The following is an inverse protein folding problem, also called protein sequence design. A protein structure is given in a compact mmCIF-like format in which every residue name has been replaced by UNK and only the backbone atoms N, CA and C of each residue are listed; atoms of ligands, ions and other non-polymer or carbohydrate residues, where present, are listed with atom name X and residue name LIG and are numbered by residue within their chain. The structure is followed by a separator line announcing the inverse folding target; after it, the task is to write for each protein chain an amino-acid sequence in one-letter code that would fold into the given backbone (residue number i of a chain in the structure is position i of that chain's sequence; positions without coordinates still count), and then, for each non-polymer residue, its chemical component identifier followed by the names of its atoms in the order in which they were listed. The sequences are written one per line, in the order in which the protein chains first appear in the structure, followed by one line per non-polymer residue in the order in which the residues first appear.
data_IF_133777145493
#
_entry.id   IF_133777145493
#
_cell.length_a   1.000
_cell.length_b   1.000
_cell.length_c   1.000
_cell.angle_alpha   90.00
_cell.angle_beta   90.00
_cell.angle_gamma   90.00
#
_symmetry.space_group_name_H-M   'P 1'
#
loop_
_entity.id
_entity.type
_entity.pdbx_description
1 polymer ?
#
# COMPACT_ATOMS: atom_id res chain seq x y z
N UNK A 1 -60.18 -2.66 -29.53
CA UNK A 1 -59.28 -2.18 -29.07
C UNK A 1 -58.25 -1.17 -30.15
N UNK A 2 -58.45 -0.15 -30.34
CA UNK A 2 -58.08 0.94 -31.66
C UNK A 2 -56.78 1.17 -31.12
N UNK A 3 -55.97 0.66 -32.02
CA UNK A 3 -54.42 0.78 -32.18
C UNK A 3 -54.41 2.38 -32.35
N UNK A 4 -53.69 3.25 -31.82
CA UNK A 4 -53.54 4.96 -32.17
C UNK A 4 -52.98 4.79 -33.32
N UNK A 5 -52.57 5.38 -34.36
CA UNK A 5 -51.82 5.06 -35.08
C UNK A 5 -50.55 6.07 -34.23
N UNK A 6 -48.84 5.63 -34.35
CA UNK A 6 -47.95 6.42 -33.75
C UNK A 6 -48.08 7.04 -34.83
N UNK A 7 -47.30 8.59 -34.60
CA UNK A 7 -47.17 9.97 -35.08
C UNK A 7 -45.52 9.57 -35.98
N UNK A 8 -45.25 10.14 -36.93
CA UNK A 8 -44.39 9.89 -38.25
C UNK A 8 -43.24 10.35 -36.81
N UNK A 9 -42.93 10.50 -35.73
CA UNK A 9 -42.12 11.51 -35.15
C UNK A 9 -41.95 10.15 -34.44
N UNK A 10 -43.02 9.90 -33.56
CA UNK A 10 -42.90 7.96 -32.70
C UNK A 10 -42.18 6.98 -33.30
N UNK A 11 -42.59 7.07 -34.64
CA UNK A 11 -42.06 5.82 -35.49
C UNK A 11 -40.42 6.05 -35.93
N UNK A 12 -40.09 7.18 -36.06
CA UNK A 12 -38.53 7.52 -36.01
C UNK A 12 -37.61 7.39 -34.79
N UNK A 13 -38.28 7.87 -33.54
CA UNK A 13 -37.71 7.80 -32.51
C UNK A 13 -37.59 5.57 -31.74
N UNK A 14 -38.95 5.23 -32.06
CA UNK A 14 -38.32 3.54 -32.36
C UNK A 14 -37.77 2.95 -32.87
N UNK A 15 -37.57 3.57 -34.33
CA UNK A 15 -36.06 2.91 -35.46
C UNK A 15 -34.88 3.15 -34.51
N UNK A 16 -34.65 4.93 -34.24
CA UNK A 16 -33.76 5.22 -33.80
C UNK A 16 -32.95 3.95 -32.68
N UNK A 17 -34.12 3.75 -31.34
CA UNK A 17 -34.05 2.87 -30.41
C UNK A 17 -33.61 1.44 -30.81
N UNK A 18 -33.96 0.97 -31.87
CA UNK A 18 -33.95 -0.48 -32.33
C UNK A 18 -32.81 -0.56 -33.11
N UNK A 19 -32.11 0.63 -33.44
CA UNK A 19 -30.67 0.54 -34.06
C UNK A 19 -29.74 0.24 -32.69
N UNK A 20 -29.93 1.43 -31.40
CA UNK A 20 -29.05 1.21 -30.81
C UNK A 20 -29.13 -0.20 -29.66
N UNK A 21 -30.47 -1.10 -29.89
CA UNK A 21 -30.38 -1.97 -29.91
C UNK A 21 -29.82 -3.04 -30.23
N UNK A 22 -29.59 -2.97 -32.25
CA UNK A 22 -29.33 -3.75 -32.76
C UNK A 22 -27.56 -4.01 -32.58
N UNK A 23 -27.19 -2.60 -32.22
CA UNK A 23 -25.72 -2.00 -31.72
C UNK A 23 -25.85 -2.90 -30.77
N UNK A 24 -26.50 -2.38 -29.69
CA UNK A 24 -25.78 -3.10 -28.33
C UNK A 24 -25.71 -4.94 -28.27
N UNK A 25 -26.89 -5.34 -29.46
CA UNK A 25 -26.79 -6.95 -29.75
C UNK A 25 -25.09 -7.57 -30.41
N UNK A 26 -24.92 -6.44 -31.04
CA UNK A 26 -23.59 -6.60 -32.12
C UNK A 26 -22.43 -6.85 -31.45
N UNK A 27 -22.27 -5.76 -30.35
CA UNK A 27 -21.10 -5.00 -29.53
C UNK A 27 -21.46 -6.65 -28.81
N UNK A 28 -22.17 -6.70 -27.94
CA UNK A 28 -22.32 -8.17 -26.71
C UNK A 28 -22.04 -9.77 -27.51
N UNK A 29 -21.86 -9.56 -28.97
CA UNK A 29 -21.82 -10.83 -29.62
C UNK A 29 -20.31 -11.18 -30.44
N UNK A 30 -19.62 -9.91 -30.15
CA UNK A 30 -18.36 -9.68 -31.13
C UNK A 30 -17.21 -9.85 -29.32
N UNK A 31 -18.03 -9.14 -27.91
CA UNK A 31 -17.22 -10.09 -27.10
C UNK A 31 -17.51 -10.90 -26.39
N UNK A 32 -18.44 -11.80 -26.21
CA UNK A 32 -18.68 -12.97 -26.40
C UNK A 32 -17.70 -14.24 -27.33
N UNK A 33 -17.39 -13.72 -28.22
CA UNK A 33 -16.88 -14.70 -29.27
C UNK A 33 -14.96 -14.20 -28.72
N UNK A 34 -14.79 -13.25 -28.76
CA UNK A 34 -13.91 -13.20 -28.06
C UNK A 34 -13.11 -13.70 -26.75
N UNK A 35 -14.22 -14.99 -26.23
CA UNK A 35 -13.74 -15.79 -24.99
C UNK A 35 -12.98 -16.72 -26.03
N UNK A 36 -12.26 -17.39 -25.92
CA UNK A 36 -11.55 -18.32 -26.54
C UNK A 36 -12.94 -19.57 -26.09
N UNK A 37 -13.44 -20.27 -27.05
CA UNK A 37 -14.54 -21.34 -26.79
C UNK A 37 -13.61 -22.42 -26.28
N UNK A 38 -13.26 -22.79 -25.37
CA UNK A 38 -12.49 -24.17 -24.76
C UNK A 38 -13.49 -25.37 -25.65
N UNK A 39 -13.24 -26.21 -26.49
CA UNK A 39 -13.68 -27.25 -27.05
C UNK A 39 -14.05 -28.29 -25.34
N UNK A 40 -15.48 -29.01 -25.41
CA UNK A 40 -15.68 -29.39 -24.83
C UNK A 40 -14.94 -30.64 -23.95
N UNK A 41 -13.78 -31.32 -24.83
CA UNK A 41 -12.65 -32.01 -24.89
C UNK A 41 -11.99 -31.75 -23.68
N UNK A 42 -11.63 -30.22 -24.17
CA UNK A 42 -10.82 -29.37 -23.00
C UNK A 42 -11.01 -29.32 -21.32
N UNK A 43 -12.27 -29.24 -21.49
CA UNK A 43 -12.77 -29.51 -20.27
C UNK A 43 -12.57 -30.19 -19.32
N UNK A 44 -13.36 -31.38 -19.83
CA UNK A 44 -13.05 -33.16 -19.85
C UNK A 44 -11.92 -32.89 -18.77
N UNK A 45 -10.29 -32.40 -20.02
CA UNK A 45 -9.32 -32.75 -19.76
C UNK A 45 -8.67 -32.11 -18.52
N UNK A 46 -8.69 -30.87 -18.15
CA UNK A 46 -9.03 -29.87 -17.57
C UNK A 46 -9.52 -30.79 -15.83
N UNK A 47 -10.73 -30.63 -15.73
CA UNK A 47 -11.47 -31.44 -14.84
C UNK A 47 -10.90 -32.57 -14.42
N UNK A 48 -10.23 -33.84 -15.34
CA UNK A 48 -9.49 -35.16 -14.78
C UNK A 48 -8.22 -34.19 -14.19
N UNK A 49 -7.62 -33.35 -15.04
CA UNK A 49 -6.05 -32.83 -14.24
C UNK A 49 -6.37 -32.12 -12.88
N UNK A 50 -7.73 -31.54 -12.33
CA UNK A 50 -8.00 -30.84 -11.45
C UNK A 50 -8.04 -32.20 -10.36
N UNK A 51 -8.77 -32.87 -10.27
CA UNK A 51 -9.46 -33.94 -9.96
C UNK A 51 -7.51 -34.70 -9.61
N UNK A 52 -6.63 -34.79 -10.52
CA UNK A 52 -5.86 -35.64 -9.63
C UNK A 52 -4.64 -34.92 -8.99
N UNK A 53 -4.45 -33.64 -9.24
CA UNK A 53 -3.91 -32.48 -8.04
C UNK A 53 -4.47 -32.66 -6.99
N UNK A 54 -5.80 -32.39 -6.85
CA UNK A 54 -6.47 -32.29 -5.27
C UNK A 54 -5.84 -33.65 -4.82
N UNK A 55 -6.23 -34.91 -5.37
CA UNK A 55 -5.76 -36.28 -4.59
C UNK A 55 -4.00 -35.81 -4.08
N UNK A 56 -3.22 -35.53 -5.27
CA UNK A 56 -1.83 -35.52 -5.22
C UNK A 56 -1.78 -34.53 -3.94
N UNK A 57 -2.19 -33.57 -3.45
CA UNK A 57 -2.21 -32.32 -2.47
C UNK A 57 -3.03 -33.25 -1.39
N UNK A 58 -3.59 -33.71 -1.23
CA UNK A 58 -4.30 -34.47 0.20
C UNK A 58 -3.26 -35.54 0.40
N UNK A 59 -2.39 -36.25 -0.71
CA UNK A 59 -1.88 -37.08 0.18
C UNK A 59 -0.54 -36.61 0.23
N UNK A 60 0.23 -35.59 -0.15
CA UNK A 60 1.00 -34.49 0.38
C UNK A 60 0.89 -34.00 1.87
N UNK A 61 -0.28 -33.61 2.30
CA UNK A 61 -0.57 -33.02 3.30
C UNK A 61 -0.69 -34.07 4.63
N UNK A 62 -0.98 -35.38 4.34
CA UNK A 62 -0.66 -36.22 5.05
C UNK A 62 0.35 -36.23 5.68
N UNK A 63 1.73 -37.11 4.33
CA UNK A 63 2.63 -36.75 4.51
C UNK A 63 3.72 -35.78 5.37
N UNK A 64 3.38 -34.25 4.79
CA UNK A 64 3.87 -33.39 6.09
C UNK A 64 3.43 -33.23 6.93
N UNK A 65 2.07 -33.68 7.85
CA UNK A 65 1.28 -34.16 9.11
C UNK A 65 2.12 -34.70 9.94
N UNK A 66 2.51 -36.11 9.13
CA UNK A 66 3.35 -37.41 9.52
C UNK A 66 4.50 -36.88 10.12
N UNK A 67 5.30 -36.65 9.14
CA UNK A 67 6.80 -35.71 9.73
C UNK A 67 7.16 -34.77 10.40
N UNK A 68 5.69 -34.15 10.62
CA UNK A 68 6.13 -32.81 11.20
C UNK A 68 5.46 -33.31 12.97
N UNK A 69 4.74 -34.48 12.73
CA UNK A 69 4.34 -35.16 14.15
C UNK A 69 5.62 -35.72 15.17
N UNK A 70 6.90 -36.41 14.02
CA UNK A 70 7.63 -36.87 14.33
C UNK A 70 8.93 -36.24 14.61
N UNK A 71 9.03 -34.74 14.06
CA UNK A 71 9.89 -33.83 14.42
C UNK A 71 9.43 -33.12 15.56
N UNK A 72 7.84 -33.00 15.94
CA UNK A 72 7.63 -32.75 17.08
C UNK A 72 7.79 -33.45 17.96
N UNK A 73 7.67 -34.70 18.32
CA UNK A 73 8.10 -35.57 19.13
C UNK A 73 9.69 -35.81 19.31
N UNK A 74 10.75 -35.70 18.34
CA UNK A 74 11.95 -35.74 18.94
C UNK A 74 12.24 -34.28 19.27
N UNK A 75 11.65 -32.73 19.24
CA UNK A 75 12.25 -31.57 19.72
C UNK A 75 11.56 -32.28 21.19
N UNK A 76 12.00 -32.37 22.09
CA UNK A 76 12.29 -32.29 23.57
C UNK A 76 11.83 -30.60 24.03
N UNK A 77 10.47 -31.26 25.05
CA UNK A 77 10.34 -29.45 25.39
C UNK A 77 10.77 -28.17 25.87
N UNK A 78 11.88 -28.82 26.45
CA UNK A 78 13.37 -28.74 26.72
C UNK A 78 13.61 -27.37 25.77
N UNK A 79 13.76 -28.07 24.57
CA UNK A 79 14.79 -27.04 23.41
C UNK A 79 13.73 -26.16 23.10
N UNK A 80 12.63 -25.94 23.88
CA UNK A 80 11.55 -24.83 23.03
C UNK A 80 11.75 -24.01 23.43
N UNK A 81 11.88 -22.38 23.16
CA UNK A 81 12.12 -21.35 23.57
C UNK A 81 10.61 -21.08 24.28
N UNK A 82 10.30 -21.18 25.35
CA UNK A 82 8.87 -20.17 25.89
C UNK A 82 8.99 -18.65 25.41
N UNK A 83 8.00 -17.75 25.24
CA UNK A 83 7.60 -16.63 25.31
C UNK A 83 8.30 -15.73 26.62
N UNK A 84 8.39 -16.64 27.34
CA UNK A 84 8.81 -16.03 28.85
C UNK A 84 9.66 -16.27 29.94
N UNK A 85 9.99 -17.41 29.12
CA UNK A 85 11.78 -18.31 29.39
C UNK A 85 12.93 -17.25 28.99
N UNK A 86 13.84 -17.16 29.70
CA UNK A 86 14.63 -16.68 28.70
C UNK A 86 15.59 -17.49 28.48
N UNK A 87 15.60 -17.57 26.67
CA UNK A 87 15.83 -18.67 26.04
C UNK A 87 17.42 -18.92 26.40
N UNK A 88 17.78 -20.34 25.44
CA UNK A 88 19.39 -20.56 25.16
C UNK A 88 20.11 -19.38 24.79
N UNK A 89 20.21 -18.39 24.82
CA UNK A 89 21.11 -17.03 24.52
C UNK A 89 22.63 -17.99 24.38
N UNK A 90 23.47 -17.52 23.39
CA UNK A 90 24.67 -17.71 23.59
C UNK A 90 25.44 -17.20 24.21
N UNK A 91 25.52 -18.04 25.75
CA UNK A 91 26.14 -17.91 26.67
C UNK A 91 27.96 -17.68 26.18
N UNK A 92 28.26 -18.16 25.25
CA UNK A 92 29.81 -17.70 25.13
C UNK A 92 29.91 -16.83 24.32
N UNK A 93 29.02 -15.96 23.94
CA UNK A 93 29.13 -14.71 23.61
C UNK A 93 28.93 -13.28 24.52
N UNK A 94 27.65 -13.73 25.36
CA UNK A 94 26.98 -13.01 26.23
C UNK A 94 27.37 -12.94 27.77
N UNK A 95 27.73 -14.21 27.96
CA UNK A 95 28.50 -14.59 29.40
C UNK A 95 30.02 -14.51 29.37
N UNK A 96 30.65 -13.75 28.51
CA UNK A 96 32.26 -13.76 28.66
C UNK A 96 32.46 -13.06 29.73
N UNK A 97 33.21 -13.62 30.81
CA UNK A 97 34.46 -13.41 31.89
C UNK A 97 35.07 -12.70 31.52
N UNK A 98 35.05 -11.62 30.28
CA UNK A 98 36.03 -10.69 29.90
C UNK A 98 35.47 -9.27 29.87
N UNK A 99 35.44 -8.58 31.19
CA UNK A 99 35.55 -7.11 31.26
C UNK A 99 35.07 -6.84 30.59
N UNK A 100 33.33 -6.55 30.06
CA UNK A 100 32.56 -5.68 29.15
C UNK A 100 33.31 -4.13 29.08
N UNK A 101 33.44 -3.59 30.04
CA UNK A 101 33.69 -2.10 30.07
C UNK A 101 35.59 -1.70 30.28
N UNK A 102 36.42 -2.79 29.54
CA UNK A 102 37.58 -2.86 29.78
C UNK A 102 38.10 -1.32 28.40
N UNK A 103 38.17 -0.76 28.58
CA UNK A 103 38.61 0.55 27.82
C UNK A 103 37.71 1.66 27.56
N UNK A 104 36.46 1.59 28.29
CA UNK A 104 36.08 2.49 28.66
C UNK A 104 36.51 3.64 29.98
N UNK A 105 36.42 4.78 29.43
CA UNK A 105 36.52 5.76 30.60
C UNK A 105 34.90 5.67 31.73
N UNK A 106 35.17 5.31 32.83
CA UNK A 106 34.11 5.39 33.69
C UNK A 106 33.64 6.93 34.21
N UNK A 107 34.25 7.71 34.44
CA UNK A 107 34.22 8.75 34.88
C UNK A 107 34.42 10.50 34.20
N UNK A 108 33.59 10.64 33.46
CA UNK A 108 34.14 12.10 32.89
C UNK A 108 34.38 13.04 33.78
N UNK A 109 35.46 13.85 33.56
CA UNK A 109 35.99 14.70 34.32
C UNK A 109 34.88 16.15 34.19
N UNK A 110 34.17 16.79 35.78
CA UNK A 110 33.45 17.50 36.05
C UNK A 110 33.78 19.01 35.73
N UNK A 111 35.16 19.28 35.41
CA UNK A 111 36.31 20.70 35.84
C UNK A 111 36.40 21.09 34.21
N UNK A 112 36.04 21.23 33.15
CA UNK A 112 36.68 21.76 32.15
C UNK A 112 35.19 23.08 32.50
N UNK A 113 35.72 23.87 33.59
CA UNK A 113 35.31 25.20 33.38
C UNK A 113 35.97 26.04 31.88
N UNK A 114 34.78 26.54 31.42
CA UNK A 114 34.99 27.03 29.95
C UNK A 114 34.99 28.56 30.62
N UNK A 115 36.69 28.84 30.40
CA UNK A 115 37.38 29.76 30.59
C UNK A 115 36.41 31.21 29.78
N UNK A 116 35.81 31.87 30.71
CA UNK A 116 35.23 33.07 29.69
C UNK A 116 35.69 34.01 29.50
N UNK A 117 35.75 33.90 28.11
CA UNK A 117 36.41 35.14 27.10
C UNK A 117 35.81 36.06 27.02
N UNK A 118 35.69 36.76 27.57
CA UNK A 118 35.14 38.28 27.59
C UNK A 118 34.43 39.09 25.86
N UNK A 119 33.29 38.62 26.02
CA UNK A 119 32.60 39.07 24.55
C UNK A 119 32.32 40.47 24.82
N UNK A 120 33.01 41.33 24.26
CA UNK A 120 32.38 43.27 23.52
C UNK A 120 31.30 43.13 23.83
N UNK A 121 30.14 43.60 24.43
CA UNK A 121 29.12 43.93 24.09
C UNK A 121 28.59 45.30 23.26
N UNK A 122 28.85 44.80 22.23
CA UNK A 122 28.88 46.30 21.00
C UNK A 122 27.26 46.45 21.26
N UNK A 123 26.61 47.43 21.02
CA UNK A 123 25.02 48.02 21.25
C UNK A 123 24.72 48.19 19.65
N UNK A 124 24.21 47.64 19.13
CA UNK A 124 23.40 47.26 17.84
C UNK A 124 22.57 48.42 17.61
N UNK A 125 22.72 49.91 17.05
CA UNK A 125 21.51 50.50 17.00
C UNK A 125 20.02 49.90 16.23
N UNK A 126 18.78 50.07 16.97
CA UNK A 126 18.01 49.81 16.30
C UNK A 126 17.26 50.59 14.55
N UNK A 127 17.92 50.31 13.69
CA UNK A 127 17.50 50.82 12.41
C UNK A 127 16.67 49.68 11.98
N UNK A 128 15.39 50.01 11.39
CA UNK A 128 14.76 49.62 10.86
C UNK A 128 14.43 48.81 9.26
N UNK A 129 14.87 47.69 9.56
CA UNK A 129 15.16 47.34 8.14
C UNK A 129 14.02 46.35 7.66
N UNK A 130 13.65 46.95 6.64
CA UNK A 130 12.03 45.79 5.77
C UNK A 130 12.90 44.59 5.63
N UNK A 131 12.29 43.18 5.94
CA UNK A 131 12.89 42.76 5.30
C UNK A 131 12.94 41.24 6.56
N UNK A 132 12.00 40.97 7.60
CA UNK A 132 11.84 39.85 8.40
C UNK A 132 11.48 38.49 7.50
N UNK A 133 11.91 38.91 6.06
CA UNK A 133 11.71 37.79 5.19
C UNK A 133 12.76 37.81 4.71
N UNK A 134 13.01 36.61 3.83
CA UNK A 134 14.24 36.62 2.76
C UNK A 134 14.46 36.62 1.77
N UNK A 135 15.43 37.89 0.93
CA UNK A 135 14.79 38.22 -0.78
C UNK A 135 14.26 37.00 -1.56
N UNK A 136 13.25 37.11 -2.31
CA UNK A 136 13.12 36.36 -2.96
C UNK A 136 13.77 35.76 -3.93
N UNK A 137 14.50 36.13 -4.12
CA UNK A 137 16.02 35.55 -5.12
C UNK A 137 16.53 34.52 -4.26
N UNK A 138 16.69 34.71 -3.24
CA UNK A 138 17.06 33.26 -2.04
C UNK A 138 16.08 32.12 -1.85
N UNK A 139 14.91 32.60 -1.72
CA UNK A 139 13.76 31.69 -1.75
C UNK A 139 13.64 30.67 -2.74
N UNK A 140 13.80 31.55 -3.84
CA UNK A 140 13.52 30.59 -5.58
C UNK A 140 14.66 29.47 -5.66
N UNK A 141 16.05 30.17 -5.39
CA UNK A 141 17.11 29.34 -4.90
C UNK A 141 16.94 27.83 -4.45
N UNK A 142 16.66 28.19 -2.90
CA UNK A 142 16.66 26.75 -2.09
C UNK A 142 15.51 25.94 -2.44
N UNK A 143 14.01 26.87 -2.69
CA UNK A 143 13.12 25.68 -3.52
C UNK A 143 13.07 25.28 -5.00
N UNK A 144 14.21 25.90 -5.89
CA UNK A 144 14.91 25.19 -6.99
C UNK A 144 16.09 24.09 -6.64
N UNK A 145 16.51 24.13 -5.51
CA UNK A 145 17.79 22.97 -4.73
C UNK A 145 16.99 21.49 -4.21
N UNK A 146 15.77 21.59 -3.88
CA UNK A 146 14.88 20.83 -3.72
C UNK A 146 14.57 19.81 -5.01
N UNK A 147 15.71 19.22 -5.65
CA UNK A 147 15.28 17.59 -6.09
C UNK A 147 15.18 17.10 -4.42
N UNK A 148 14.05 16.45 -3.98
CA UNK A 148 13.95 16.38 -2.74
C UNK A 148 14.42 14.68 -2.75
N UNK A 149 15.69 14.85 -2.26
CA UNK A 149 17.15 13.70 -2.27
C UNK A 149 17.33 14.07 -0.91
N UNK A 150 16.50 13.53 -0.19
CA UNK A 150 16.71 13.22 1.64
C UNK A 150 18.37 12.71 1.21
N UNK A 151 19.14 13.38 2.15
CA UNK A 151 20.82 13.58 2.43
C UNK A 151 21.16 12.32 3.11
N UNK A 152 20.16 11.46 3.66
CA UNK A 152 20.48 10.00 4.40
C UNK A 152 20.02 9.29 3.56
N UNK A 153 19.54 9.22 1.96
CA UNK A 153 19.14 8.30 0.76
C UNK A 153 20.36 7.44 0.90
N UNK A 154 21.96 7.49 1.08
CA UNK A 154 22.59 6.18 1.10
C UNK A 154 22.77 6.02 2.25
N UNK A 155 22.43 6.31 3.43
CA UNK A 155 22.34 5.61 4.61
C UNK A 155 21.12 4.45 5.07
N UNK A 156 20.58 5.04 4.47
CA UNK A 156 19.03 4.72 5.16
C UNK A 156 19.31 3.25 4.71
N UNK A 157 18.47 1.66 5.44
CA UNK A 157 18.29 0.55 5.54
C UNK A 157 17.38 0.85 4.57
N UNK A 158 17.86 -0.29 3.63
CA UNK A 158 17.07 -0.81 2.29
C UNK A 158 15.56 -1.16 2.92
N UNK A 159 14.71 -0.56 1.96
CA UNK A 159 13.20 -0.88 2.73
C UNK A 159 12.68 -2.56 2.15
N UNK A 160 11.91 -3.03 2.63
CA UNK A 160 11.27 -4.65 2.34
C UNK A 160 11.06 -4.34 0.49
N UNK A 161 11.01 -3.01 0.10
CA UNK A 161 10.48 -3.21 -1.59
C UNK A 161 11.69 -3.58 -2.15
N UNK A 162 12.93 -2.84 -1.64
CA UNK A 162 14.32 -2.95 -2.33
C UNK A 162 14.97 -4.25 -2.09
N UNK A 163 14.80 -5.18 -1.06
CA UNK A 163 14.82 -6.42 -0.85
C UNK A 163 14.18 -7.81 -1.79
N UNK A 164 13.28 -7.13 -2.16
CA UNK A 164 12.53 -8.07 -2.96
C UNK A 164 12.98 -8.20 -4.78
N UNK A 165 12.60 -9.75 -5.02
CA UNK A 165 12.95 -10.00 -6.60
C UNK A 165 11.55 -9.16 -7.13
N UNK A 166 11.83 -9.11 -8.37
CA UNK A 166 10.40 -8.98 -8.93
C UNK A 166 8.98 -9.28 -9.21
N UNK A 167 9.04 -11.16 -8.92
CA UNK A 167 8.13 -11.80 -9.19
C UNK A 167 7.28 -11.52 -7.63
N UNK A 168 7.73 -11.58 -6.09
CA UNK A 168 7.56 -10.87 -5.08
C UNK A 168 6.66 -9.49 -5.32
N UNK A 169 7.50 -8.36 -6.02
CA UNK A 169 6.58 -7.16 -6.15
C UNK A 169 5.50 -7.24 -6.65
N UNK A 170 5.40 -8.22 -7.68
CA UNK A 170 3.88 -8.31 -8.54
C UNK A 170 2.95 -8.75 -7.48
N UNK A 171 3.25 -9.00 -6.68
CA UNK A 171 2.39 -9.63 -5.45
C UNK A 171 1.68 -8.81 -4.60
N UNK A 172 2.47 -7.96 -4.25
CA UNK A 172 2.25 -6.54 -3.64
C UNK A 172 0.93 -5.42 -4.43
N UNK A 173 1.35 -5.43 -6.09
CA UNK A 173 0.36 -5.20 -7.13
C UNK A 173 -1.28 -6.02 -6.82
N UNK A 174 -1.25 -6.96 -6.11
CA UNK A 174 -2.29 -7.93 -6.67
C UNK A 174 -3.45 -7.39 -5.68
N UNK A 175 -4.63 -7.12 -6.07
CA UNK A 175 -6.03 -6.52 -5.35
C UNK A 175 -6.28 -7.84 -4.57
N UNK A 176 -5.96 -8.40 -3.43
CA UNK A 176 -6.51 -9.56 -3.11
C UNK A 176 -8.11 -9.23 -1.84
N UNK A 177 -8.93 -8.31 -2.30
CA UNK A 177 -9.72 -8.74 -1.96
C UNK A 177 -10.80 -7.67 -2.89
N UNK A 178 -11.68 -7.85 -2.80
CA UNK A 178 -12.72 -7.54 -3.80
C UNK A 178 -13.20 -5.74 -3.44
N UNK A 179 -13.30 -4.62 -4.07
CA UNK A 179 -13.40 -2.98 -3.71
C UNK A 179 -14.83 -3.27 -2.65
N UNK A 180 -14.34 -2.87 -1.42
CA UNK A 180 -15.05 -2.59 -0.01
C UNK A 180 -15.63 -1.18 -0.71
N UNK A 181 -16.56 -1.08 -1.13
CA UNK A 181 -18.32 -0.22 -1.82
C UNK A 181 -17.65 0.26 0.27
N UNK A 182 -17.76 1.77 0.41
CA UNK A 182 -17.65 2.64 1.08
C UNK A 182 -19.35 2.66 1.57
N UNK A 183 -19.85 2.18 2.85
CA UNK A 183 -21.09 2.25 3.39
C UNK A 183 -21.08 3.69 3.90
N UNK A 184 -19.87 4.70 3.70
CA UNK A 184 -20.35 6.17 3.91
C UNK A 184 -20.22 6.87 3.10
N UNK A 185 -19.84 6.67 1.81
CA UNK A 185 -19.90 7.32 0.38
C UNK A 185 -21.40 8.24 -0.30
N UNK A 186 -22.28 7.03 0.16
CA UNK A 186 -24.00 7.65 0.12
C UNK A 186 -24.03 8.43 0.69
N UNK A 187 -23.23 8.91 2.02
CA UNK A 187 -23.98 10.20 2.98
C UNK A 187 -23.37 11.65 2.47
N UNK A 188 -22.27 11.53 1.74
CA UNK A 188 -21.62 12.78 1.60
C UNK A 188 -22.02 13.67 0.52
N UNK A 189 -22.62 12.65 -0.95
CA UNK A 189 -23.21 12.55 -2.24
C UNK A 189 -23.98 13.51 -2.31
N UNK A 190 -25.77 13.25 -0.85
CA UNK A 190 -26.73 13.47 -0.53
C UNK A 190 -26.29 15.04 -0.11
N UNK A 191 -25.50 15.64 0.75
CA UNK A 191 -25.38 16.33 1.28
C UNK A 191 -24.44 17.70 0.38
N UNK A 192 -23.91 17.06 -0.19
CA UNK A 192 -23.70 18.39 -1.69
C UNK A 192 -24.39 18.20 -3.06
N UNK A 193 -25.40 17.40 -2.94
CA UNK A 193 -26.67 17.66 -3.91
C UNK A 193 -27.46 18.81 -3.32
N UNK A 194 -27.69 19.02 -2.00
CA UNK A 194 -28.48 19.54 -1.71
C UNK A 194 -28.29 20.97 -1.19
N UNK A 195 -26.73 21.08 -1.18
CA UNK A 195 -25.99 22.49 -1.11
C UNK A 195 -25.65 23.03 -2.36
N UNK A 196 -25.59 22.55 -3.48
CA UNK A 196 -25.77 23.06 -4.69
C UNK A 196 -26.80 23.08 -5.16
N UNK A 197 -28.14 22.54 -5.04
CA UNK A 197 -29.59 23.11 -5.64
C UNK A 197 -29.87 24.62 -4.65
N UNK A 198 -29.71 24.70 -3.39
CA UNK A 198 -29.62 26.14 -2.38
C UNK A 198 -29.15 27.01 -3.38
N UNK A 199 -27.80 26.61 -3.87
CA UNK A 199 -26.86 27.80 -4.35
C UNK A 199 -27.82 28.27 -5.77
N UNK A 200 -27.68 27.00 -6.34
CA UNK A 200 -28.48 27.68 -8.24
C UNK A 200 -29.93 28.45 -8.13
N UNK A 201 -31.22 28.18 -6.64
CA UNK A 201 -32.28 28.80 -6.15
C UNK A 201 -31.86 29.79 -6.25
N UNK A 202 -30.58 29.94 -5.34
CA UNK A 202 -30.34 31.61 -4.75
C UNK A 202 -29.43 32.47 -5.85
N UNK A 203 -29.62 31.92 -6.83
CA UNK A 203 -28.74 32.99 -8.16
C UNK A 203 -29.83 33.43 -9.47
N UNK A 204 -30.92 33.06 -9.14
CA UNK A 204 -31.91 32.98 -10.10
C UNK A 204 -33.30 34.00 -9.57
N UNK A 205 -33.63 34.43 -8.45
CA UNK A 205 -33.79 35.51 -7.59
C UNK A 205 -33.30 36.31 -7.37
#
# INVERSE_FOLDING_TARGET
MATIPRTHEEVRALEERNEELDQYMRLNNVLIDGIPKLRKENVRDIVLMIGEKTANIEAQIRDIQSRKKELVDEINEKDRVGLGESGYYDRDIYDGGGSKFEGYVTSIAANDEVEDEDYDVVPFNQNKRPGYTAPAALLNDVAQSEKDYDPFAERRRPTIAEKEDEYRQKRRRMVISPERVDPFAQGLSQVIYLYLIVELHCLTC
#
